data_IF_785874438228
#
_entry.id   IF_785874438228
#
_cell.length_a   1.000
_cell.length_b   1.000
_cell.length_c   1.000
_cell.angle_alpha   90.00
_cell.angle_beta   90.00
_cell.angle_gamma   90.00
#
_symmetry.space_group_name_H-M   'P 1'
#
loop_
_entity.id
_entity.type
_entity.pdbx_description
1 polymer ?
#
# COMPACT_ATOMS: atom_id res chain seq x y z
N UNK A 1 -11.51 -10.39 -28.73
CA UNK A 1 -10.85 -10.47 -27.53
C UNK A 1 -10.10 -9.06 -27.86
N UNK A 2 -10.32 -7.97 -27.69
CA UNK A 2 -9.59 -6.62 -27.25
C UNK A 2 -9.03 -6.67 -25.99
N UNK A 3 -7.91 -6.68 -26.09
CA UNK A 3 -6.80 -6.25 -24.64
C UNK A 3 -7.44 -4.99 -24.56
N UNK A 4 -7.96 -4.49 -23.42
CA UNK A 4 -8.10 -3.26 -22.83
C UNK A 4 -6.52 -2.44 -22.76
N UNK A 5 -5.77 -1.29 -23.94
CA UNK A 5 -4.81 -0.81 -23.45
C UNK A 5 -4.45 -0.30 -21.96
N UNK A 6 -5.28 -0.25 -21.51
CA UNK A 6 -5.38 0.25 -19.87
C UNK A 6 -5.18 -0.86 -19.12
N UNK A 7 -5.28 -2.57 -18.97
CA UNK A 7 -5.01 -3.23 -18.88
C UNK A 7 -3.39 -3.54 -18.96
N UNK A 8 -3.20 -3.67 -19.87
CA UNK A 8 -2.00 -4.17 -20.37
C UNK A 8 -0.98 -3.08 -19.92
N UNK A 9 -0.84 -1.92 -19.67
CA UNK A 9 -0.32 -0.62 -19.53
C UNK A 9 -0.12 -0.87 -17.72
N UNK A 10 -0.65 -1.13 -17.49
CA UNK A 10 -0.74 -1.56 -15.35
C UNK A 10 0.37 -2.65 -15.27
N UNK A 11 -0.37 -3.82 -16.38
CA UNK A 11 0.88 -5.02 -16.41
C UNK A 11 1.93 -5.00 -16.00
N UNK A 12 2.26 -4.28 -17.46
CA UNK A 12 3.66 -3.48 -17.87
C UNK A 12 4.39 -3.02 -16.29
N UNK A 13 3.76 -2.36 -16.05
CA UNK A 13 4.11 -1.29 -15.14
C UNK A 13 5.03 -2.43 -14.17
N UNK A 14 3.78 -3.12 -13.52
CA UNK A 14 3.79 -4.18 -12.55
C UNK A 14 5.36 -4.72 -12.94
N UNK A 15 5.56 -5.25 -14.09
CA UNK A 15 6.20 -5.93 -14.68
C UNK A 15 7.65 -5.80 -14.40
N UNK A 16 7.86 -4.05 -14.53
CA UNK A 16 9.21 -3.54 -14.73
C UNK A 16 9.72 -3.19 -13.41
N UNK A 17 8.79 -2.87 -12.46
CA UNK A 17 9.35 -1.96 -11.10
C UNK A 17 9.91 -3.01 -10.46
N UNK A 18 10.86 -2.27 -9.64
CA UNK A 18 11.54 -2.47 -8.57
C UNK A 18 10.70 -2.77 -7.56
N UNK A 19 11.87 -4.22 -6.98
CA UNK A 19 10.81 -3.97 -5.62
C UNK A 19 10.63 -2.96 -4.56
N UNK A 20 11.30 -1.72 -4.70
CA UNK A 20 10.67 -0.47 -3.44
C UNK A 20 9.63 -0.30 -4.21
N UNK A 21 9.52 -0.01 -5.33
CA UNK A 21 8.46 0.83 -6.32
C UNK A 21 7.18 -0.43 -6.21
N UNK A 22 7.54 -1.58 -5.77
CA UNK A 22 6.27 -2.90 -5.63
C UNK A 22 5.71 -2.50 -4.19
N UNK A 23 6.75 -1.97 -3.54
CA UNK A 23 5.87 -1.60 -2.16
C UNK A 23 5.09 -0.35 -2.00
N UNK A 24 5.58 0.67 -3.09
CA UNK A 24 4.98 1.96 -2.82
C UNK A 24 3.56 1.78 -3.65
N UNK A 25 3.25 0.99 -4.46
CA UNK A 25 2.00 0.72 -5.42
C UNK A 25 0.92 -0.30 -4.37
N UNK A 26 1.59 -0.79 -3.47
CA UNK A 26 0.76 -1.76 -3.02
C UNK A 26 -0.02 -0.61 -1.95
N UNK A 27 1.01 0.32 -1.27
CA UNK A 27 0.19 1.24 -0.18
C UNK A 27 -0.38 2.50 -0.97
N UNK A 28 -0.20 2.48 -2.09
CA UNK A 28 -0.91 3.37 -3.33
C UNK A 28 -2.23 2.75 -2.99
N UNK A 29 -2.02 1.42 -2.85
CA UNK A 29 -3.53 1.13 -3.83
C UNK A 29 -4.48 0.74 -2.26
N UNK A 30 -3.83 0.71 -1.02
CA UNK A 30 -4.08 0.49 0.11
C UNK A 30 -4.91 1.59 0.37
N UNK A 31 -4.08 2.95 0.31
CA UNK A 31 -5.11 4.10 0.77
C UNK A 31 -5.98 4.16 -0.50
N UNK A 32 -6.15 4.07 -1.25
CA UNK A 32 -7.18 4.33 -2.64
C UNK A 32 -8.51 3.45 -1.92
N UNK A 33 -8.05 2.40 -1.61
CA UNK A 33 -9.02 1.42 -1.56
C UNK A 33 -9.89 2.16 0.09
N UNK A 34 -9.05 2.90 0.95
CA UNK A 34 -9.38 3.53 2.29
C UNK A 34 -10.61 4.71 1.69
N UNK A 35 -10.02 5.46 1.10
CA UNK A 35 -10.84 6.10 0.03
C UNK A 35 -12.42 5.72 -0.51
N UNK A 36 -11.73 4.64 -0.98
CA UNK A 36 -13.20 4.30 -1.24
C UNK A 36 -14.22 3.96 -0.49
N UNK A 37 -13.58 3.39 0.69
CA UNK A 37 -14.40 2.66 1.47
C UNK A 37 -14.93 3.79 2.82
N UNK A 38 -14.64 5.46 2.93
CA UNK A 38 -15.06 6.12 3.33
C UNK A 38 -16.19 6.39 2.64
N UNK A 39 -15.56 7.05 0.89
CA UNK A 39 -16.65 7.81 0.25
C UNK A 39 -17.86 6.86 0.14
N UNK A 40 -17.80 5.41 0.47
CA UNK A 40 -19.32 4.66 0.52
C UNK A 40 -19.82 4.76 2.09
N UNK A 41 -19.27 4.76 2.78
CA UNK A 41 -19.62 5.30 4.28
C UNK A 41 -20.56 6.78 4.42
N UNK A 42 -20.26 7.51 3.54
CA UNK A 42 -20.85 9.00 3.56
C UNK A 42 -22.07 8.85 3.11
N UNK A 43 -22.55 7.29 2.23
CA UNK A 43 -23.40 7.47 1.94
C UNK A 43 -24.85 7.05 2.73
N UNK A 44 -26.18 7.31 2.57
CA UNK A 44 -27.36 6.42 3.18
C UNK A 44 -27.26 5.25 3.34
N UNK A 45 -26.80 4.41 4.54
CA UNK A 45 -26.24 3.16 4.23
C UNK A 45 -27.34 2.17 4.51
N UNK A 46 -28.51 2.88 5.03
CA UNK A 46 -30.16 2.71 5.71
C UNK A 46 -30.96 2.31 4.08
N UNK A 47 -30.94 2.75 3.61
CA UNK A 47 -31.80 2.95 1.86
C UNK A 47 -30.60 2.03 0.99
N UNK A 48 -29.28 2.04 1.09
CA UNK A 48 -28.25 1.79 0.06
C UNK A 48 -27.31 0.67 0.82
N UNK A 49 -27.64 -0.99 1.21
CA UNK A 49 -27.08 -1.75 1.67
C UNK A 49 -26.38 -2.25 1.02
N UNK A 50 -25.98 -1.95 -0.15
CA UNK A 50 -25.07 -2.07 -1.45
C UNK A 50 -23.33 -1.73 -1.32
N UNK A 51 -23.60 -0.29 -0.52
CA UNK A 51 -22.52 0.31 -0.03
C UNK A 51 -21.88 -0.22 0.85
N UNK A 52 -22.96 -0.96 1.93
CA UNK A 52 -21.70 -1.59 2.73
C UNK A 52 -21.44 -2.58 2.56
N UNK A 53 -21.79 -3.55 1.17
CA UNK A 53 -20.77 -4.52 1.44
C UNK A 53 -20.04 -4.24 -0.17
N UNK A 54 -19.82 -3.22 -0.73
CA UNK A 54 -19.08 -2.03 -1.72
C UNK A 54 -17.73 -1.82 -0.36
N UNK A 55 -17.77 -0.80 0.87
CA UNK A 55 -16.96 -0.79 1.99
C UNK A 55 -16.37 -1.80 2.92
N UNK A 56 -17.01 -2.70 2.77
CA UNK A 56 -16.49 -3.97 3.21
C UNK A 56 -15.97 -4.84 2.23
N UNK A 57 -15.62 -4.75 0.94
CA UNK A 57 -14.86 -5.53 0.13
C UNK A 57 -13.47 -4.63 -0.47
N UNK A 58 -13.80 -3.40 0.19
CA UNK A 58 -12.88 -2.19 -0.28
C UNK A 58 -11.24 -2.59 0.82
N UNK A 59 -12.43 -2.36 2.65
CA UNK A 59 -11.68 -2.62 3.67
C UNK A 59 -10.59 -4.12 3.60
N UNK A 60 -11.52 -4.82 3.13
CA UNK A 60 -10.97 -6.46 3.11
C UNK A 60 -9.40 -6.84 2.08
N UNK A 61 -10.27 -5.62 1.14
CA UNK A 61 -8.82 -5.71 -0.05
C UNK A 61 -7.71 -4.54 0.78
N UNK A 62 -7.55 -3.67 1.84
CA UNK A 62 -6.83 -2.92 2.57
C UNK A 62 -5.82 -4.41 3.50
N UNK A 63 -6.73 -4.99 3.78
CA UNK A 63 -6.08 -5.76 5.13
C UNK A 63 -5.68 -7.01 4.07
N UNK A 64 -5.67 -7.96 3.28
CA UNK A 64 -5.06 -8.70 2.23
C UNK A 64 -3.78 -7.71 1.70
N UNK A 65 -3.89 -6.53 1.46
CA UNK A 65 -2.62 -5.88 1.36
C UNK A 65 -1.59 -5.75 2.43
N UNK A 66 -1.94 -5.30 3.65
CA UNK A 66 -1.54 -5.17 4.50
C UNK A 66 -0.58 -7.01 5.12
N UNK A 67 -1.67 -7.74 4.60
CA UNK A 67 -0.96 -9.54 4.76
C UNK A 67 0.39 -9.18 4.26
N UNK A 68 0.05 -8.96 3.17
CA UNK A 68 1.18 -9.13 1.84
C UNK A 68 2.45 -8.28 1.99
N UNK A 69 2.25 -7.35 2.57
CA UNK A 69 3.43 -6.45 3.40
C UNK A 69 3.93 -6.60 4.59
N UNK A 70 3.06 -7.57 5.44
CA UNK A 70 3.77 -8.19 6.39
C UNK A 70 4.34 -9.59 6.24
N UNK A 71 4.13 -10.30 5.22
CA UNK A 71 4.78 -11.47 4.41
C UNK A 71 5.85 -10.95 4.02
N UNK A 72 6.00 -9.87 3.59
CA UNK A 72 7.39 -9.23 2.88
C UNK A 72 8.51 -8.75 4.00
N UNK A 73 7.75 -8.96 4.83
CA UNK A 73 9.46 -7.98 6.13
C UNK A 73 10.24 -9.18 6.55
N UNK A 74 11.37 -8.41 6.40
CA UNK A 74 12.45 -9.52 6.71
C UNK A 74 12.38 -8.71 8.23
N UNK A 75 12.53 -10.03 9.02
CA UNK A 75 13.07 -9.49 10.70
C UNK A 75 14.41 -9.84 11.03
N UNK A 76 15.16 -10.84 10.25
CA UNK A 76 16.76 -10.94 10.18
C UNK A 76 17.66 -9.66 9.75
N UNK A 77 17.42 -8.93 8.67
CA UNK A 77 17.78 -7.82 8.02
C UNK A 77 17.48 -7.01 8.75
N UNK A 78 16.02 -6.50 8.75
CA UNK A 78 15.10 -5.52 9.41
C UNK A 78 15.12 -5.01 10.55
N UNK A 79 15.17 -5.97 11.79
CA UNK A 79 15.93 -5.93 12.60
C UNK A 79 14.23 -5.29 13.58
N UNK A 80 14.34 -4.10 14.47
CA UNK A 80 13.70 -3.11 14.88
C UNK A 80 12.61 -2.61 13.89
N UNK A 81 13.06 -1.89 12.98
CA UNK A 81 12.26 -1.93 12.06
C UNK A 81 11.11 -2.52 11.44
N UNK A 82 11.52 -4.06 10.98
CA UNK A 82 10.55 -5.10 10.85
C UNK A 82 9.55 -5.41 11.95
N UNK A 83 10.17 -4.98 13.22
CA UNK A 83 9.33 -5.60 14.41
C UNK A 83 8.67 -4.28 14.92
N UNK A 84 8.85 -2.83 14.45
CA UNK A 84 7.65 -2.02 14.30
C UNK A 84 6.56 -2.04 13.60
N UNK A 85 7.04 -2.00 12.16
CA UNK A 85 6.19 -2.07 10.96
C UNK A 85 4.97 -3.58 11.23
N UNK A 86 5.36 -4.64 11.38
CA UNK A 86 4.71 -5.76 12.03
C UNK A 86 3.67 -4.70 13.02
N UNK A 87 3.95 -4.47 14.09
CA UNK A 87 3.12 -4.22 15.03
C UNK A 87 2.00 -3.06 14.43
N UNK A 88 3.16 -1.96 13.58
CA UNK A 88 1.72 -1.29 12.85
C UNK A 88 0.52 -1.98 12.47
N UNK A 89 1.07 -2.66 11.34
CA UNK A 89 0.39 -3.63 10.82
C UNK A 89 -0.90 -4.23 11.30
N UNK A 90 -0.61 -4.90 12.49
CA UNK A 90 -1.69 -6.17 13.34
C UNK A 90 -2.07 -5.05 13.93
N UNK A 91 -1.84 -3.42 13.96
CA UNK A 91 -2.85 -2.59 14.60
C UNK A 91 -4.13 -2.24 13.46
N UNK A 92 -3.04 -1.80 12.36
CA UNK A 92 -3.94 -1.36 11.71
C UNK A 92 -5.23 -2.55 11.13
N UNK A 93 -4.69 -4.00 11.34
CA UNK A 93 -6.02 -4.56 10.47
C UNK A 93 -7.14 -4.63 11.19
N UNK A 94 -6.66 -4.86 12.75
CA UNK A 94 -7.28 -4.66 13.97
C UNK A 94 -8.48 -3.44 14.00
N UNK A 95 -8.00 -2.55 13.95
CA UNK A 95 -9.34 -0.93 13.83
C UNK A 95 -9.68 -0.89 12.37
N UNK A 96 -9.41 -1.65 11.13
CA UNK A 96 -10.02 -1.65 9.97
C UNK A 96 -11.20 -2.63 10.23
N UNK A 97 -11.15 -3.88 11.02
CA UNK A 97 -12.29 -4.61 11.25
C UNK A 97 -13.06 -4.47 11.85
N UNK A 98 -12.59 -3.42 13.15
CA UNK A 98 -13.61 -2.68 14.04
C UNK A 98 -14.62 -1.35 12.72
N UNK A 99 -13.70 -1.01 12.63
CA UNK A 99 -14.56 -0.25 11.18
C UNK A 99 -15.41 -1.02 10.51
N UNK A 100 -15.03 -1.88 10.16
CA UNK A 100 -15.67 -2.65 8.99
C UNK A 100 -17.24 -2.88 9.66
N UNK A 101 -16.61 -3.33 11.24
CA UNK A 101 -18.25 -4.01 12.02
C UNK A 101 -19.06 -2.59 12.56
N UNK A 102 -18.46 -1.75 13.21
CA UNK A 102 -19.07 -0.68 13.74
C UNK A 102 -19.72 0.27 12.27
N UNK A 103 -19.16 0.37 11.62
CA UNK A 103 -19.33 1.65 10.36
C UNK A 103 -18.70 2.64 10.51
N UNK A 104 -17.90 2.69 11.31
CA UNK A 104 -17.03 3.91 11.80
C UNK A 104 -15.52 4.99 11.10
N UNK A 105 -16.45 5.54 10.53
CA UNK A 105 -15.54 5.81 9.30
C UNK A 105 -14.11 6.59 9.89
N UNK A 106 -14.42 6.76 11.19
CA UNK A 106 -13.03 8.04 11.78
C UNK A 106 -11.70 7.00 11.86
N UNK A 107 -12.03 5.64 11.84
CA UNK A 107 -10.94 4.87 12.23
C UNK A 107 -10.42 4.34 10.58
N UNK A 108 -11.40 4.58 10.22
CA UNK A 108 -10.50 4.60 8.49
C UNK A 108 -9.64 5.76 8.05
N UNK A 109 -10.32 6.83 8.49
CA UNK A 109 -9.20 7.87 8.37
C UNK A 109 -7.66 8.39 9.07
N UNK A 110 -7.90 7.67 10.33
CA UNK A 110 -7.34 7.51 11.07
C UNK A 110 -6.03 6.44 10.03
N UNK A 111 -6.09 5.02 10.11
CA UNK A 111 -5.47 4.06 9.14
C UNK A 111 -4.84 4.60 8.17
N UNK A 112 -5.72 5.58 7.00
CA UNK A 112 -5.61 5.81 5.75
C UNK A 112 -3.87 6.99 5.70
N UNK A 113 -4.42 7.71 7.07
CA UNK A 113 -3.48 9.34 7.10
C UNK A 113 -1.95 8.35 7.99
N UNK A 114 -2.04 7.11 8.27
CA UNK A 114 -0.52 6.67 8.49
C UNK A 114 -0.38 5.55 7.46
N UNK A 115 -0.99 4.80 6.45
CA UNK A 115 -0.68 4.15 5.36
C UNK A 115 -0.17 5.12 4.32
N UNK A 116 -0.85 6.62 4.61
CA UNK A 116 -0.16 7.51 3.37
C UNK A 116 1.47 8.28 4.19
N UNK A 117 1.64 8.22 5.27
CA UNK A 117 2.99 8.47 5.73
C UNK A 117 3.94 7.57 5.21
N UNK A 118 3.74 5.96 5.57
CA UNK A 118 4.70 4.84 5.33
C UNK A 118 4.49 4.63 3.66
N UNK A 119 3.68 4.97 3.23
CA UNK A 119 3.55 5.11 1.49
C UNK A 119 5.06 6.01 1.05
N UNK A 120 4.78 7.66 1.56
CA UNK A 120 5.69 8.39 1.56
C UNK A 120 7.35 8.29 2.10
N UNK A 121 7.19 7.49 2.78
CA UNK A 121 8.79 7.29 3.58
C UNK A 121 9.06 6.13 2.35
N UNK A 122 8.26 4.93 2.21
CA UNK A 122 9.09 4.20 1.39
C UNK A 122 9.36 5.31 -0.09
N UNK A 123 8.43 5.78 -0.60
CA UNK A 123 8.78 6.47 -1.47
C UNK A 123 9.90 7.00 -1.99
N UNK A 124 10.12 7.62 -0.71
CA UNK A 124 11.71 8.39 -0.50
C UNK A 124 12.79 7.44 -0.51
N UNK A 125 12.62 6.62 0.34
CA UNK A 125 13.61 4.86 0.79
C UNK A 125 14.56 4.55 -0.86
N UNK A 126 13.11 4.18 -1.65
CA UNK A 126 12.84 3.57 -2.75
C UNK A 126 13.85 4.58 -4.21
N UNK A 127 13.50 6.19 -4.28
CA UNK A 127 14.02 7.09 -4.85
C UNK A 127 15.62 6.85 -4.68
N UNK A 128 15.94 7.05 -3.60
CA UNK A 128 17.46 7.16 -2.73
C UNK A 128 18.56 5.55 -3.54
N UNK A 129 17.57 4.80 -3.36
CA UNK A 129 18.31 3.31 -3.84
C UNK A 129 18.75 3.28 -5.39
N UNK A 130 17.56 4.34 -5.97
CA UNK A 130 17.51 4.07 -7.28
C UNK A 130 18.73 5.02 -7.86
N UNK A 131 19.26 6.53 -7.02
CA UNK A 131 20.37 7.21 -7.50
C UNK A 131 21.29 6.85 -6.87
N UNK A 132 21.87 5.90 -6.01
CA UNK A 132 23.34 5.29 -5.63
C UNK A 132 23.67 4.17 -6.15
N UNK A 133 23.14 3.76 -7.19
CA UNK A 133 23.46 2.55 -8.57
C UNK A 133 24.19 3.47 -9.70
N UNK A 134 24.01 5.27 -9.92
CA UNK A 134 24.52 5.88 -10.58
C UNK A 134 26.15 6.41 -10.69
N UNK A 135 26.53 6.53 -9.60
CA UNK A 135 27.93 6.91 -9.01
C UNK A 135 29.11 5.64 -8.94
N UNK A 136 28.74 4.68 -9.06
CA UNK A 136 29.16 3.52 -8.55
C UNK A 136 29.81 3.08 -10.33
N UNK A 137 29.58 3.56 -11.17
CA UNK A 137 29.51 3.65 -12.81
C UNK A 137 30.46 4.36 -13.59
N UNK A 138 30.88 5.08 -12.89
CA UNK A 138 32.02 6.72 -13.12
C UNK A 138 33.47 6.11 -13.09
N UNK A 139 33.83 4.85 -12.71
CA UNK A 139 35.24 4.50 -12.76
C UNK A 139 35.88 3.69 -14.15
N UNK A 140 36.18 5.08 -15.17
CA UNK A 140 36.44 4.99 -16.20
C UNK A 140 38.05 4.56 -16.21
N UNK A 141 38.23 3.59 -16.06
CA UNK A 141 40.40 2.92 -16.11
C UNK A 141 40.50 4.23 -17.13
N UNK A 142 41.23 4.62 -17.16
CA UNK A 142 42.48 4.92 -18.10
C UNK A 142 43.51 5.29 -17.65
N UNK A 143 44.12 3.91 -18.47
CA UNK A 143 45.28 3.39 -18.53
C UNK A 143 46.26 4.27 -19.30
N UNK A 144 47.05 5.03 -19.79
CA UNK A 144 47.96 5.72 -20.31
C UNK A 144 49.32 6.61 -19.58
#
# INVERSE_FOLDING_TARGET
MTQNPLSAYRETRVKTASPGQLIVMLYDEAVKQCDIALELFAKDLKKHPQYIEGAHKALSKVQDIITELTAALDFESGGEIAQNLFSLYLYFNRELLAANIDKDGSKIRSIRGMLSELRTAWASAAAQTAGSGSEARAGVNIAG
#
